data_IF_263195206729
#
_entry.id   IF_263195206729
#
_cell.length_a   1.000
_cell.length_b   1.000
_cell.length_c   1.000
_cell.angle_alpha   90.00
_cell.angle_beta   90.00
_cell.angle_gamma   90.00
#
_symmetry.space_group_name_H-M   'P 1'
#
loop_
_entity.id
_entity.type
_entity.pdbx_description
1 polymer ?
#
# COMPACT_ATOMS: atom_id res chain seq x y z
N UNK A 1 3.64 -7.79 17.90
CA UNK A 1 4.07 -7.35 16.46
C UNK A 1 3.39 -8.08 15.18
N UNK A 2 2.72 -7.63 14.73
CA UNK A 2 1.39 -7.93 13.71
C UNK A 2 1.11 -7.15 12.83
N UNK A 3 1.19 -7.67 11.76
CA UNK A 3 0.61 -7.57 10.43
C UNK A 3 -0.74 -8.12 9.98
N UNK A 4 -1.68 -7.27 10.03
CA UNK A 4 -3.40 -7.54 10.26
C UNK A 4 -3.53 -7.83 8.28
N UNK A 5 -3.27 -7.11 7.65
CA UNK A 5 -3.61 -7.34 6.17
C UNK A 5 -3.17 -6.38 5.41
N UNK A 6 -2.84 -6.56 3.87
CA UNK A 6 -2.27 -6.06 2.73
C UNK A 6 -3.46 -5.55 1.46
N UNK A 7 -3.99 -4.37 1.51
CA UNK A 7 -4.21 -4.26 0.13
C UNK A 7 -3.89 -3.55 -0.67
N UNK A 8 -3.94 -3.62 -2.00
CA UNK A 8 -3.25 -3.09 -3.20
C UNK A 8 -3.89 -2.22 -3.74
N UNK A 9 -4.34 -1.08 -4.10
CA UNK A 9 -4.77 -0.52 -5.46
C UNK A 9 -3.69 -0.06 -6.22
N UNK A 10 -4.96 -0.29 -7.58
CA UNK A 10 -4.05 0.40 -8.89
C UNK A 10 -4.54 1.84 -8.43
N UNK A 11 -4.03 2.14 -10.03
CA UNK A 11 -3.80 3.51 -10.47
C UNK A 11 -4.59 4.31 -10.51
N UNK A 12 -5.76 3.41 -11.07
CA UNK A 12 -7.28 4.15 -11.57
C UNK A 12 -7.83 3.93 -9.82
N UNK A 13 -7.31 3.70 -8.62
CA UNK A 13 -8.21 3.80 -7.55
C UNK A 13 -8.94 2.54 -7.16
N UNK A 14 -9.04 1.25 -8.23
CA UNK A 14 -9.45 0.02 -8.02
C UNK A 14 -8.53 -0.95 -7.19
N UNK A 15 -9.16 -1.40 -6.05
CA UNK A 15 -8.58 -2.72 -5.17
C UNK A 15 -8.31 -3.78 -6.41
N UNK A 16 -7.25 -3.93 -6.09
CA UNK A 16 -6.68 -4.97 -7.19
C UNK A 16 -6.11 -6.67 -6.39
N UNK A 17 -5.83 -6.12 -5.05
CA UNK A 17 -5.42 -7.20 -4.06
C UNK A 17 -5.93 -6.77 -2.68
N UNK A 18 -6.21 -8.00 -1.94
CA UNK A 18 -6.57 -8.35 -0.53
C UNK A 18 -6.24 -9.36 0.15
N UNK A 19 -5.58 -9.42 1.37
CA UNK A 19 -4.79 -10.55 1.72
C UNK A 19 -4.79 -9.97 3.71
N UNK A 20 -5.81 -10.89 4.31
CA UNK A 20 -5.62 -10.97 5.75
C UNK A 20 -4.48 -12.28 6.16
N UNK A 21 -3.15 -11.37 7.02
CA UNK A 21 -2.60 -12.65 7.70
C UNK A 21 -3.02 -12.63 9.35
N UNK A 22 -3.53 -11.94 10.07
CA UNK A 22 -4.01 -12.28 11.20
C UNK A 22 -5.32 -11.67 11.01
N UNK A 23 -5.91 -12.16 12.38
CA UNK A 23 -7.62 -12.26 12.93
C UNK A 23 -7.27 -10.71 14.37
N UNK A 24 -7.56 -9.46 13.65
CA UNK A 24 -7.42 -8.90 14.57
C UNK A 24 -8.15 -7.00 14.34
N UNK A 25 -8.73 -7.35 13.05
CA UNK A 25 -9.76 -6.41 12.43
C UNK A 25 -11.13 -7.51 11.53
N UNK A 26 -11.83 -6.02 12.20
CA UNK A 26 -13.12 -6.64 11.70
C UNK A 26 -13.06 -6.95 10.31
N UNK A 27 -13.57 -8.08 9.44
CA UNK A 27 -13.65 -8.55 8.62
C UNK A 27 -14.79 -7.73 7.32
N UNK A 28 -14.31 -6.85 6.04
CA UNK A 28 -15.29 -6.34 5.12
C UNK A 28 -15.90 -7.35 4.30
N UNK A 29 -17.04 -6.64 4.08
CA UNK A 29 -17.61 -7.24 2.48
C UNK A 29 -16.57 -7.39 1.54
N UNK A 30 -16.48 -8.21 0.48
CA UNK A 30 -15.67 -7.59 -0.82
C UNK A 30 -16.33 -6.44 -1.64
N UNK A 31 -17.68 -5.82 -1.13
CA UNK A 31 -18.22 -5.01 -1.91
C UNK A 31 -17.71 -3.64 -1.14
N UNK A 32 -17.62 -3.98 0.62
CA UNK A 32 -16.98 -2.48 1.11
C UNK A 32 -15.53 -2.24 1.20
N UNK A 33 -14.62 -3.41 0.56
CA UNK A 33 -13.12 -3.29 0.02
C UNK A 33 -13.09 -2.30 -0.94
N UNK A 34 -13.94 -2.79 -1.96
CA UNK A 34 -13.66 -1.86 -3.01
C UNK A 34 -14.04 -0.57 -2.75
N UNK A 35 -15.07 0.01 -1.74
CA UNK A 35 -15.61 1.31 -1.33
C UNK A 35 -14.15 1.99 -0.77
N UNK A 36 -14.12 1.10 0.09
CA UNK A 36 -12.89 1.16 0.94
C UNK A 36 -11.70 2.12 0.20
N UNK A 37 -11.27 1.19 -1.03
CA UNK A 37 -10.21 1.87 -1.97
C UNK A 37 -10.51 2.88 -2.86
N UNK A 38 -10.84 2.95 -2.83
CA UNK A 38 -11.79 3.62 -4.27
C UNK A 38 -11.96 5.29 -3.07
N UNK A 39 -12.49 5.38 -1.83
CA UNK A 39 -12.64 6.09 -0.96
C UNK A 39 -10.97 7.06 -0.43
N UNK A 40 -10.24 5.86 -0.43
CA UNK A 40 -8.49 5.96 0.17
C UNK A 40 -7.97 6.95 -0.82
N UNK A 41 -8.26 5.86 -1.97
CA UNK A 41 -7.67 6.73 -3.58
C UNK A 41 -8.22 8.27 -3.88
N UNK A 42 -9.31 8.28 -3.53
CA UNK A 42 -9.68 10.17 -3.26
C UNK A 42 -9.25 11.20 -2.46
N UNK A 43 -8.97 10.56 -1.26
CA UNK A 43 -8.74 11.02 0.27
C UNK A 43 -7.27 11.41 0.21
N UNK A 44 -6.84 10.30 -0.46
CA UNK A 44 -5.15 10.18 -0.53
C UNK A 44 -4.25 11.46 -2.10
N UNK A 45 -5.08 11.77 -2.61
CA UNK A 45 -5.58 12.42 -3.87
C UNK A 45 -5.43 14.22 -3.63
N UNK A 46 -6.62 14.08 -2.41
CA UNK A 46 -7.59 15.77 -1.47
C UNK A 46 -6.12 15.84 -0.97
N UNK A 47 -5.43 14.87 0.32
CA UNK A 47 -4.42 15.16 0.94
C UNK A 47 -3.30 15.53 0.21
N UNK A 48 -2.94 15.35 -1.17
CA UNK A 48 -1.83 16.07 -1.87
C UNK A 48 -2.26 17.22 -2.25
N UNK A 49 -3.33 17.72 -2.37
CA UNK A 49 -3.87 19.04 -3.02
C UNK A 49 -4.13 20.20 -1.62
N UNK A 50 -4.20 19.75 -0.74
CA UNK A 50 -4.16 20.45 0.51
C UNK A 50 -2.63 20.68 1.32
N UNK A 51 -1.72 19.76 0.97
CA UNK A 51 -0.11 19.84 1.03
C UNK A 51 0.06 21.62 1.39
N UNK A 52 0.61 22.05 2.22
CA UNK A 52 0.63 23.76 1.97
C UNK A 52 2.24 24.21 0.60
N UNK A 53 1.63 25.05 0.06
CA UNK A 53 2.80 25.62 -0.95
C UNK A 53 4.18 25.54 -1.17
N UNK A 54 4.32 25.69 0.60
CA UNK A 54 5.79 25.83 1.04
C UNK A 54 6.52 24.59 1.17
N UNK A 55 6.31 23.45 1.19
CA UNK A 55 6.69 22.15 1.34
C UNK A 55 6.91 21.56 -0.62
N UNK A 56 6.14 22.42 -1.10
CA UNK A 56 6.63 21.99 -2.97
C UNK A 56 7.69 22.63 -3.26
N UNK A 57 8.91 21.37 -4.05
CA UNK A 57 9.51 22.14 -4.22
C UNK A 57 9.75 22.85 -4.90
N UNK A 58 10.24 24.40 -5.19
CA UNK A 58 10.83 25.14 -6.01
C UNK A 58 12.04 24.40 -7.09
N UNK A 59 11.17 25.10 -8.22
CA UNK A 59 11.88 24.57 -9.27
C UNK A 59 13.02 25.17 -9.74
N UNK A 60 13.69 25.81 -8.55
CA UNK A 60 15.13 26.07 -8.92
C UNK A 60 16.14 25.79 -8.25
N UNK A 61 16.02 24.51 -7.39
CA UNK A 61 17.45 23.63 -6.66
C UNK A 61 17.39 22.42 -7.26
N UNK A 62 18.12 21.95 -8.22
CA UNK A 62 18.07 20.73 -8.60
C UNK A 62 19.30 19.38 -7.56
N UNK A 63 18.78 19.89 -6.29
CA UNK A 63 20.13 19.11 -5.84
C UNK A 63 19.25 17.41 -4.13
N UNK A 64 18.14 18.21 -4.85
CA UNK A 64 17.77 17.01 -4.26
C UNK A 64 16.32 16.48 -3.86
N UNK A 65 15.58 15.30 -5.08
CA UNK A 65 14.92 14.61 -5.35
C UNK A 65 14.20 14.71 -4.37
N UNK A 66 13.51 15.56 -3.35
CA UNK A 66 12.53 15.47 -1.91
C UNK A 66 11.11 15.08 -3.43
N UNK A 67 10.90 13.94 -3.12
CA UNK A 67 9.28 13.34 -3.50
C UNK A 67 8.75 14.40 -2.82
N UNK A 68 8.12 15.32 -4.06
CA UNK A 68 6.85 16.30 -3.29
C UNK A 68 5.77 15.55 -2.46
N UNK A 69 5.05 15.73 -1.41
CA UNK A 69 4.13 15.43 -1.59
C UNK A 69 3.10 14.63 -1.71
N UNK A 70 3.34 13.20 -1.80
CA UNK A 70 2.71 11.93 -2.60
C UNK A 70 1.18 11.92 -2.44
N UNK A 71 0.86 12.18 -0.39
CA UNK A 71 -0.82 11.88 -0.46
C UNK A 71 -0.57 11.97 1.44
N UNK A 72 -1.57 10.86 1.01
CA UNK A 72 -1.73 10.39 2.83
C UNK A 72 -0.73 9.02 2.85
N UNK A 73 0.62 9.29 3.65
CA UNK A 73 1.69 7.41 4.05
C UNK A 73 1.07 7.17 5.12
N UNK A 74 1.00 7.85 6.21
CA UNK A 74 0.43 7.02 7.44
C UNK A 74 -1.08 7.84 8.38
N UNK A 75 -1.60 5.92 8.44
CA UNK A 75 -3.03 6.81 9.72
C UNK A 75 -2.81 5.76 10.59
N UNK A 76 -2.91 6.57 11.94
CA UNK A 76 -2.49 5.98 13.08
C UNK A 76 -4.21 6.07 13.82
N UNK A 77 -4.64 4.70 14.36
CA UNK A 77 -5.29 4.74 15.64
C UNK A 77 -5.21 3.78 16.66
N UNK A 78 -5.86 3.83 17.81
CA UNK A 78 -5.40 3.10 19.01
C UNK A 78 -5.71 1.59 18.41
N UNK A 79 -5.98 1.21 17.56
CA UNK A 79 -6.56 -0.21 17.19
C UNK A 79 -5.20 -0.74 16.47
N UNK A 80 -4.79 0.26 14.79
CA UNK A 80 -3.76 0.11 14.07
C UNK A 80 -3.25 0.58 13.41
N UNK A 81 -2.15 0.90 12.85
CA UNK A 81 -1.17 1.94 11.55
C UNK A 81 -1.71 1.07 10.66
N UNK A 82 -2.21 1.72 9.43
CA UNK A 82 -2.03 1.80 8.27
C UNK A 82 -1.30 2.67 7.43
N UNK A 83 0.09 1.96 7.02
CA UNK A 83 0.94 2.66 5.89
C UNK A 83 0.59 2.59 4.61
N UNK A 84 0.46 3.39 3.83
CA UNK A 84 0.46 3.42 2.46
C UNK A 84 1.64 3.66 1.84
N UNK A 85 2.33 2.73 0.95
CA UNK A 85 3.35 3.00 -0.45
C UNK A 85 2.78 3.22 -1.65
N UNK A 86 2.94 4.42 -2.16
CA UNK A 86 2.34 4.81 -3.47
C UNK A 86 3.90 4.33 -4.32
N UNK A 87 4.11 3.74 -4.96
CA UNK A 87 5.18 3.34 -6.19
C UNK A 87 4.90 4.91 -7.23
N UNK A 88 5.89 4.60 -7.66
CA UNK A 88 6.48 5.68 -9.24
C UNK A 88 4.60 5.77 -10.26
N UNK A 89 4.48 4.10 -10.48
CA UNK A 89 3.80 3.83 -11.02
C UNK A 89 2.15 4.36 -11.08
N UNK A 90 2.25 4.60 -9.85
CA UNK A 90 0.79 5.03 -9.15
C UNK A 90 0.09 4.31 -8.34
N UNK A 91 0.63 2.68 -8.34
CA UNK A 91 0.01 1.80 -7.30
C UNK A 91 0.15 1.84 -5.68
N UNK A 92 -0.34 1.76 -5.23
CA UNK A 92 -0.18 2.13 -3.75
C UNK A 92 -0.50 0.57 -3.24
N UNK A 93 0.01 0.34 -2.34
CA UNK A 93 0.25 -0.85 -1.33
C UNK A 93 -0.27 0.09 0.04
N UNK A 94 -1.43 -0.49 0.87
CA UNK A 94 -1.64 -0.41 2.32
C UNK A 94 -1.56 -1.22 3.15
N UNK A 95 -0.22 -1.35 4.06
CA UNK A 95 -0.26 -2.08 5.18
C UNK A 95 -0.51 -1.67 6.47
N UNK A 96 -2.10 -2.93 7.02
CA UNK A 96 -2.57 -2.56 8.14
C UNK A 96 -1.65 -3.43 9.02
N UNK A 97 -0.91 -2.31 10.78
CA UNK A 97 -0.47 -3.48 11.21
C UNK A 97 -0.86 -2.93 12.82
N UNK A 98 -0.51 -3.59 13.66
CA UNK A 98 -0.54 -2.62 14.86
C UNK A 98 0.64 -1.74 15.10
N UNK A 99 -0.34 -0.30 16.13
CA UNK A 99 0.62 0.72 16.15
C UNK A 99 1.93 0.75 16.80
N UNK A 100 2.18 -0.22 17.32
CA UNK A 100 3.54 -0.40 17.54
C UNK A 100 4.80 -1.19 16.68
N UNK A 101 4.14 -1.06 15.31
CA UNK A 101 5.22 -2.22 14.33
C UNK A 101 6.28 -1.85 14.02
N UNK A 102 7.70 -2.03 13.83
CA UNK A 102 8.53 -1.59 13.70
C UNK A 102 8.72 -1.18 12.37
N UNK A 103 9.55 -1.21 11.14
CA UNK A 103 10.12 -1.25 10.35
C UNK A 103 8.96 -1.47 9.13
N UNK A 104 8.08 -0.92 9.06
CA UNK A 104 6.82 -0.96 8.04
C UNK A 104 7.21 -0.78 6.90
N UNK A 105 8.06 0.33 6.99
CA UNK A 105 8.38 0.96 5.37
C UNK A 105 9.38 -0.37 4.50
N UNK A 106 10.32 -0.91 5.49
CA UNK A 106 11.18 -2.07 4.63
C UNK A 106 10.18 -3.84 4.50
N UNK A 107 9.16 -2.89 4.86
CA UNK A 107 8.30 -4.70 4.93
C UNK A 107 7.54 -4.23 3.71
N UNK A 108 7.04 -3.11 3.48
CA UNK A 108 6.31 -2.08 2.19
C UNK A 108 7.38 -2.75 1.29
N UNK A 109 8.58 -2.10 0.89
CA UNK A 109 9.50 -2.48 0.28
C UNK A 109 10.11 -3.66 -0.69
N UNK A 110 9.60 -4.34 0.66
CA UNK A 110 9.93 -6.19 0.65
C UNK A 110 9.26 -6.20 -0.41
N UNK A 111 7.32 -6.55 -0.31
CA UNK A 111 6.15 -6.90 -0.74
C UNK A 111 6.19 -6.44 -2.18
N UNK A 112 6.86 -5.08 -2.67
CA UNK A 112 6.73 -4.63 -3.74
C UNK A 112 7.54 -5.39 -4.55
N UNK A 113 9.04 -5.49 -4.28
CA UNK A 113 9.50 -6.56 -4.72
C UNK A 113 9.38 -7.90 -5.11
N UNK A 114 8.51 -8.51 -4.29
CA UNK A 114 7.47 -9.92 -4.14
C UNK A 114 6.73 -9.59 -5.54
N UNK A 115 6.04 -8.31 -5.23
CA UNK A 115 4.80 -7.88 -6.07
C UNK A 115 5.60 -7.65 -7.71
N UNK A 116 6.75 -7.00 -7.60
CA UNK A 116 7.04 -6.59 -9.27
C UNK A 116 7.63 -8.38 -9.48
N UNK A 117 8.38 -9.83 -8.59
CA UNK A 117 8.80 -10.87 -9.07
C UNK A 117 7.43 -11.42 -9.61
N UNK A 118 6.67 -11.50 -9.26
CA UNK A 118 5.70 -12.49 -9.07
C UNK A 118 4.44 -12.38 -9.53
N UNK A 119 4.03 -10.92 -10.01
CA UNK A 119 2.62 -10.67 -10.63
C UNK A 119 3.31 -9.89 -11.79
N UNK A 120 4.54 -8.68 -12.15
CA UNK A 120 4.32 -8.06 -13.06
C UNK A 120 5.37 -8.67 -14.33
N UNK A 121 6.21 -9.91 -13.75
CA UNK A 121 7.12 -10.75 -14.64
C UNK A 121 6.18 -12.44 -15.15
N UNK A 122 4.77 -12.03 -14.18
CA UNK A 122 3.96 -13.14 -15.30
C UNK A 122 3.10 -12.58 -16.35
N UNK A 123 3.11 -13.45 -17.64
CA UNK A 123 3.34 -12.94 -18.76
C UNK A 123 1.49 -13.25 -18.89
N UNK A 124 0.80 -14.05 -17.67
CA UNK A 124 -0.42 -13.80 -17.92
C UNK A 124 -1.69 -13.01 -16.75
N UNK A 125 -0.39 -12.05 -16.85
CA UNK A 125 -0.90 -11.20 -15.79
C UNK A 125 -1.59 -9.81 -16.30
N UNK A 126 -2.58 -9.91 -16.55
CA UNK A 126 -2.75 -8.13 -17.21
C UNK A 126 -3.23 -7.27 -16.12
N UNK A 127 -1.98 -5.89 -16.38
CA UNK A 127 -2.49 -5.28 -15.41
C UNK A 127 -3.09 -4.15 -15.46
N UNK A 128 -3.48 -3.40 -13.58
CA UNK A 128 -4.36 -3.03 -13.22
C UNK A 128 -6.27 -3.65 -12.95
N UNK A 129 -5.38 -5.46 -13.05
CA UNK A 129 -6.75 -6.13 -13.12
C UNK A 129 -6.41 -6.93 -11.49
N UNK A 130 -7.54 -7.74 -10.89
CA UNK A 130 -7.22 -8.01 -10.04
C UNK A 130 -6.16 -9.30 -9.32
N UNK A 131 -4.91 -9.71 -8.55
CA UNK A 131 -3.89 -10.16 -8.73
C UNK A 131 -4.23 -11.46 -8.40
N UNK A 132 -3.91 -12.53 -9.22
CA UNK A 132 -4.68 -14.06 -8.55
C UNK A 132 -3.37 -15.09 -8.62
N UNK A 133 -1.96 -14.32 -8.44
CA UNK A 133 -1.01 -15.10 -8.54
C UNK A 133 -0.80 -15.96 -6.71
N UNK A 134 -0.51 -17.36 -7.20
CA UNK A 134 -0.41 -18.19 -6.06
C UNK A 134 1.40 -17.87 -5.76
N UNK A 135 2.29 -17.74 -6.14
CA UNK A 135 3.56 -17.72 -6.27
C UNK A 135 3.85 -16.29 -5.14
N UNK A 136 3.26 -14.94 -5.28
CA UNK A 136 2.62 -13.90 -4.83
C UNK A 136 2.14 -14.46 -3.38
N UNK A 137 0.74 -14.80 -3.05
CA UNK A 137 0.39 -15.44 -1.96
C UNK A 137 1.56 -16.10 -1.40
N UNK A 138 1.60 -16.92 -1.68
CA UNK A 138 2.86 -17.69 -0.77
C UNK A 138 4.70 -17.21 -0.44
N UNK A 139 4.70 -16.20 -1.26
CA UNK A 139 5.69 -15.36 -1.36
C UNK A 139 5.63 -14.32 0.14
N UNK A 140 4.34 -13.76 0.25
CA UNK A 140 3.78 -12.92 1.21
C UNK A 140 3.55 -13.85 2.88
N UNK A 141 2.95 -14.64 2.67
CA UNK A 141 2.72 -15.59 3.55
C UNK A 141 3.97 -15.91 4.34
N UNK A 142 4.94 -16.33 3.89
CA UNK A 142 6.42 -16.92 3.90
C UNK A 142 7.30 -15.27 4.38
N UNK A 143 7.08 -14.27 3.46
CA UNK A 143 7.98 -13.55 4.69
C UNK A 143 7.02 -12.57 6.04
N UNK A 144 6.05 -12.65 5.79
CA UNK A 144 5.34 -12.49 6.81
C UNK A 144 4.95 -12.90 8.02
N UNK A 145 5.13 -14.45 7.77
CA UNK A 145 4.86 -15.19 9.15
C UNK A 145 6.14 -15.65 9.68
N UNK A 146 7.93 -15.38 8.97
CA UNK A 146 8.89 -15.30 9.33
C UNK A 146 9.35 -14.03 9.90
N UNK A 147 8.83 -12.88 10.36
CA UNK A 147 9.21 -11.81 10.38
C UNK A 147 7.93 -11.41 11.49
N UNK A 148 7.66 -12.24 12.31
CA UNK A 148 6.90 -12.26 13.64
C UNK A 148 7.43 -12.28 14.74
#
# INVERSE_FOLDING_TARGET
MVVFALLVINKAGGLIYNREFHSGLSKLSGNDYLILAGTFHGVHAISRSLCPSALRPSATNVSQPRQGATGIEVLESENFRMQCYQTVTGTKFLLFTEPQQPNVDVILKRIYELYADFVMKNPFHTVEMPIRSEKFDRGLEGYIRVNR
#
